data_IF_838725518509
#
_entry.id   IF_838725518509
#
_cell.length_a   1.000
_cell.length_b   1.000
_cell.length_c   1.000
_cell.angle_alpha   90.00
_cell.angle_beta   90.00
_cell.angle_gamma   90.00
#
_symmetry.space_group_name_H-M   'P 1'
#
loop_
_entity.id
_entity.type
_entity.pdbx_description
1 polymer ?
#
# COMPACT_ATOMS: atom_id res chain seq x y z
N UNK A 1 14.38 -27.17 11.40
CA UNK A 1 13.02 -27.34 11.12
C UNK A 1 13.18 -25.82 10.22
N UNK A 2 12.35 -25.42 9.19
CA UNK A 2 12.63 -24.18 8.65
C UNK A 2 11.64 -22.91 8.40
N UNK A 3 12.11 -21.82 8.29
CA UNK A 3 10.97 -20.48 8.33
C UNK A 3 11.02 -20.05 7.15
N UNK A 4 9.75 -19.73 7.20
CA UNK A 4 9.58 -18.24 5.90
C UNK A 4 9.73 -16.72 6.37
N UNK A 5 10.39 -16.11 5.68
CA UNK A 5 10.96 -14.56 6.12
C UNK A 5 9.73 -13.76 4.62
N UNK A 6 9.66 -12.81 5.09
CA UNK A 6 8.81 -12.05 3.87
C UNK A 6 8.96 -10.50 4.32
N UNK A 7 9.17 -9.46 3.59
CA UNK A 7 9.73 -8.15 3.63
C UNK A 7 8.91 -7.19 3.36
N UNK A 8 8.65 -6.45 3.84
CA UNK A 8 7.80 -5.02 3.10
C UNK A 8 8.46 -3.88 3.48
N UNK A 9 8.72 -2.74 2.55
CA UNK A 9 9.11 -1.40 2.70
C UNK A 9 7.87 -0.76 3.29
N UNK A 10 8.48 -0.12 4.28
CA UNK A 10 7.11 0.72 5.02
C UNK A 10 8.23 2.59 5.18
N UNK A 11 7.52 3.58 5.32
CA UNK A 11 7.70 4.72 5.47
C UNK A 11 6.89 4.90 7.10
N UNK A 12 7.48 5.54 7.77
CA UNK A 12 7.00 6.17 9.08
C UNK A 12 7.38 7.67 9.31
N UNK A 13 7.05 8.11 9.18
CA UNK A 13 7.02 10.13 8.66
C UNK A 13 7.90 10.14 7.67
N UNK A 14 9.20 10.65 7.18
CA UNK A 14 10.40 10.57 6.61
C UNK A 14 11.31 9.36 6.70
N UNK A 15 11.09 8.08 7.47
CA UNK A 15 11.86 7.33 7.46
C UNK A 15 11.81 6.48 7.04
N UNK A 16 12.78 5.51 6.13
CA UNK A 16 12.27 4.33 5.19
C UNK A 16 12.66 2.88 6.49
N UNK A 17 11.89 2.12 6.10
CA UNK A 17 12.20 0.68 7.16
C UNK A 17 11.34 -0.62 6.39
N UNK A 18 12.75 -1.56 6.45
CA UNK A 18 12.33 -2.86 6.04
C UNK A 18 11.24 -3.52 7.26
N UNK A 19 9.90 -4.14 7.26
CA UNK A 19 9.54 -4.80 8.25
C UNK A 19 9.27 -6.25 7.35
N UNK A 20 10.51 -6.97 8.41
CA UNK A 20 10.17 -8.23 8.61
C UNK A 20 9.31 -9.49 9.20
N UNK A 21 8.90 -10.06 8.31
CA UNK A 21 7.68 -11.11 8.58
C UNK A 21 8.23 -12.31 8.64
N UNK A 22 8.99 -13.11 9.73
CA UNK A 22 9.21 -14.24 10.16
C UNK A 22 8.31 -15.28 10.76
N UNK A 23 8.09 -16.53 9.88
CA UNK A 23 7.04 -17.72 10.31
C UNK A 23 7.38 -18.70 10.29
N UNK A 24 7.63 -18.81 11.42
CA UNK A 24 8.60 -20.43 11.79
C UNK A 24 7.46 -21.66 11.45
N UNK A 25 8.10 -22.44 11.14
CA UNK A 25 7.36 -24.02 10.84
C UNK A 25 7.73 -25.04 12.01
N UNK A 26 6.49 -24.80 12.76
CA UNK A 26 6.32 -26.01 14.00
C UNK A 26 5.56 -27.65 13.54
N UNK A 27 6.55 -28.35 14.21
CA UNK A 27 5.82 -29.70 14.14
C UNK A 27 5.16 -29.84 15.17
N UNK A 28 3.84 -30.55 15.47
CA UNK A 28 3.29 -31.26 16.24
C UNK A 28 3.81 -32.41 16.85
N UNK A 29 4.40 -32.23 18.23
CA UNK A 29 4.59 -33.75 18.42
C UNK A 29 4.17 -34.69 18.91
N UNK A 30 2.63 -34.25 18.21
CA UNK A 30 1.43 -35.73 19.18
C UNK A 30 0.72 -36.40 17.63
N UNK A 31 0.91 -35.29 16.28
CA UNK A 31 0.24 -36.06 15.32
C UNK A 31 0.91 -35.66 13.79
N UNK A 32 2.32 -35.55 14.19
CA UNK A 32 3.48 -35.12 13.25
C UNK A 32 2.73 -34.36 11.82
N UNK A 33 2.12 -33.44 12.05
CA UNK A 33 1.77 -32.39 11.45
C UNK A 33 2.72 -31.30 11.34
N UNK A 34 2.91 -30.43 9.83
CA UNK A 34 3.59 -29.42 10.53
C UNK A 34 2.68 -28.82 9.72
N UNK A 35 2.87 -27.15 10.92
CA UNK A 35 1.72 -26.28 10.82
C UNK A 35 2.72 -24.80 10.96
N UNK A 36 1.94 -23.60 10.04
CA UNK A 36 2.76 -22.44 10.15
C UNK A 36 1.85 -21.55 10.02
N UNK A 37 1.92 -20.17 10.61
CA UNK A 37 0.83 -18.96 10.34
C UNK A 37 0.59 -18.64 8.89
N UNK A 38 -0.80 -18.67 8.55
CA UNK A 38 -0.72 -17.83 7.49
C UNK A 38 0.01 -16.50 7.12
N UNK A 39 0.12 -16.05 6.48
CA UNK A 39 1.10 -15.24 5.89
C UNK A 39 -0.50 -13.66 6.14
N UNK A 40 0.32 -12.63 6.78
CA UNK A 40 -0.79 -11.38 6.67
C UNK A 40 -0.99 -11.13 5.40
N UNK A 41 -2.53 -10.55 5.73
CA UNK A 41 -2.84 -10.00 4.05
C UNK A 41 -2.19 -9.01 3.65
N UNK A 42 -1.55 -8.73 2.37
CA UNK A 42 -0.87 -7.38 1.78
C UNK A 42 -1.94 -6.35 1.21
N UNK A 43 -1.81 -5.23 1.30
CA UNK A 43 -2.61 -4.48 0.60
C UNK A 43 -2.64 -4.66 -1.24
N UNK A 44 -0.95 -4.89 -1.38
CA UNK A 44 -0.59 -5.48 -2.93
C UNK A 44 -0.44 -7.02 -2.76
N UNK A 45 -1.10 -7.84 -3.79
CA UNK A 45 -0.25 -9.40 -3.83
C UNK A 45 1.10 -9.23 -4.50
N UNK A 46 2.21 -9.79 -3.89
CA UNK A 46 3.38 -10.25 -4.15
C UNK A 46 3.96 -8.51 -4.29
N UNK A 47 3.02 -8.04 -3.98
CA UNK A 47 4.10 -6.28 -4.10
C UNK A 47 5.02 -6.59 -2.42
N UNK A 48 6.05 -5.75 -2.56
CA UNK A 48 7.04 -5.38 -1.08
C UNK A 48 6.56 -3.74 -0.29
N UNK A 49 5.44 -3.35 -1.33
CA UNK A 49 5.30 -2.03 -0.43
C UNK A 49 4.27 -2.38 0.98
N UNK A 50 4.39 -2.24 1.99
CA UNK A 50 3.54 -1.82 3.18
C UNK A 50 2.09 -0.93 2.79
N UNK A 51 1.41 -1.23 3.56
CA UNK A 51 0.03 0.17 3.97
C UNK A 51 0.60 1.48 3.71
N UNK A 52 1.50 1.62 4.75
CA UNK A 52 1.72 3.12 5.32
C UNK A 52 2.89 3.76 4.05
N UNK A 53 3.50 2.98 3.14
CA UNK A 53 4.23 3.27 2.15
C UNK A 53 3.20 4.02 1.11
N UNK A 54 2.26 2.87 0.67
CA UNK A 54 1.17 3.28 -0.19
C UNK A 54 0.60 4.59 0.09
N UNK A 55 -0.68 4.64 1.41
CA UNK A 55 -0.82 5.67 1.85
C UNK A 55 -0.24 6.88 1.29
N UNK A 56 0.99 6.93 2.01
CA UNK A 56 2.24 8.21 1.84
C UNK A 56 2.22 8.47 0.17
N UNK A 57 2.70 7.31 -0.44
CA UNK A 57 2.63 7.64 -2.07
C UNK A 57 1.19 8.48 -2.77
N UNK A 58 0.32 7.81 -2.47
CA UNK A 58 -1.31 8.63 -2.66
C UNK A 58 -1.57 10.04 -2.17
N UNK A 59 -1.25 10.22 -0.84
CA UNK A 59 -1.48 10.94 0.19
C UNK A 59 -0.75 12.46 -0.84
N UNK A 60 0.66 11.97 -1.15
CA UNK A 60 1.57 12.81 -1.52
C UNK A 60 1.15 13.19 -3.06
N UNK A 61 0.75 12.56 -3.93
CA UNK A 61 0.46 12.59 -5.31
C UNK A 61 -0.86 13.32 -5.20
N UNK A 62 -2.10 12.93 -4.97
CA UNK A 62 -3.61 13.81 -5.00
C UNK A 62 -3.31 15.02 -4.26
N UNK A 63 -3.08 14.58 -2.53
CA UNK A 63 -3.08 16.22 -1.77
C UNK A 63 -2.25 16.79 -1.97
N UNK A 64 -1.25 16.55 -1.68
CA UNK A 64 0.36 17.43 -1.59
C UNK A 64 0.64 17.93 -3.50
N UNK A 65 0.28 17.10 -4.07
CA UNK A 65 0.43 17.54 -5.37
C UNK A 65 2.46 16.99 -5.96
N UNK A 66 2.11 16.14 -5.73
CA UNK A 66 3.79 15.99 -5.33
C UNK A 66 3.66 14.85 -6.44
N UNK A 67 4.71 15.25 -7.96
CA UNK A 67 4.01 14.28 -9.20
C UNK A 67 5.18 12.59 -8.80
N UNK A 68 4.93 11.54 -9.41
CA UNK A 68 5.41 10.35 -8.90
C UNK A 68 6.71 10.83 -9.19
N UNK A 69 7.44 11.40 -10.58
CA UNK A 69 8.84 11.17 -10.67
C UNK A 69 9.39 12.44 -9.43
N UNK A 70 9.08 13.06 -8.99
CA UNK A 70 9.56 14.06 -7.93
C UNK A 70 9.44 13.29 -6.62
N UNK A 71 8.90 12.09 -6.17
CA UNK A 71 8.41 11.39 -5.21
C UNK A 71 10.02 10.48 -4.96
N UNK A 72 9.78 9.95 -6.54
CA UNK A 72 10.84 9.05 -6.45
C UNK A 72 12.28 9.67 -6.43
N UNK A 73 12.70 10.63 -6.43
CA UNK A 73 14.07 12.30 -6.45
C UNK A 73 14.13 12.29 -4.72
N UNK A 74 12.71 12.31 -4.58
CA UNK A 74 13.06 12.43 -2.98
C UNK A 74 13.73 11.17 -2.18
N UNK A 75 12.72 9.90 -2.76
CA UNK A 75 12.93 8.56 -1.68
C UNK A 75 14.61 8.13 -2.32
N UNK A 76 14.84 8.59 -3.39
CA UNK A 76 16.50 8.38 -3.50
C UNK A 76 17.34 9.20 -2.89
N UNK A 77 17.03 10.18 -2.51
CA UNK A 77 17.65 11.19 -1.75
C UNK A 77 17.48 10.59 0.18
N UNK A 78 16.66 9.80 0.11
CA UNK A 78 16.48 8.97 1.53
C UNK A 78 17.20 7.43 1.17
N UNK A 79 17.81 6.98 0.43
CA UNK A 79 18.79 6.07 0.09
C UNK A 79 17.94 4.49 -0.34
N UNK A 80 16.74 4.97 -1.16
CA UNK A 80 15.53 3.77 -1.54
C UNK A 80 15.35 4.65 -3.00
N UNK A 81 16.20 3.88 -3.76
CA UNK A 81 15.35 3.98 -5.00
C UNK A 81 14.45 2.87 -5.20
N UNK A 82 13.34 3.58 -5.37
CA UNK A 82 11.53 3.56 -6.15
C UNK A 82 11.45 3.86 -7.44
N UNK A 83 11.35 3.12 -8.20
CA UNK A 83 11.35 3.57 -10.19
C UNK A 83 9.64 4.08 -10.12
N UNK A 84 9.26 5.41 -11.26
CA UNK A 84 8.33 5.26 -11.08
C UNK A 84 7.45 4.65 -11.72
N UNK A 85 7.58 3.64 -12.50
CA UNK A 85 6.58 2.28 -13.23
C UNK A 85 6.14 1.67 -11.82
N UNK A 86 6.99 1.72 -10.87
CA UNK A 86 6.54 0.65 -10.04
C UNK A 86 5.37 1.67 -9.25
N UNK A 87 5.43 2.66 -8.86
CA UNK A 87 4.40 3.80 -7.98
C UNK A 87 3.34 4.06 -9.07
N UNK A 88 3.50 4.03 -10.16
CA UNK A 88 2.38 4.32 -10.91
C UNK A 88 1.39 2.67 -11.05
N UNK A 89 1.94 1.83 -10.62
CA UNK A 89 1.35 0.31 -10.71
C UNK A 89 0.73 -0.02 -9.44
N UNK A 90 0.95 0.71 -8.69
CA UNK A 90 0.34 0.62 -7.21
C UNK A 90 -0.70 1.56 -7.00
N UNK A 91 -0.16 2.88 -7.82
CA UNK A 91 -1.36 3.59 -7.55
C UNK A 91 -2.58 3.28 -8.53
N UNK A 92 -1.99 2.28 -9.74
CA UNK A 92 -3.60 1.62 -10.57
C UNK A 92 -4.15 0.48 -9.17
N UNK A 93 -3.25 -0.34 -8.91
CA UNK A 93 -3.86 -0.90 -8.25
C UNK A 93 -4.37 -0.86 -6.98
N UNK A 94 -4.00 0.60 -6.11
CA UNK A 94 -5.10 1.06 -5.27
C UNK A 94 -6.42 1.85 -5.71
N UNK A 95 -6.41 2.44 -6.66
CA UNK A 95 -7.83 3.06 -7.48
C UNK A 95 -8.46 1.63 -7.52
N UNK A 96 -8.05 0.62 -7.82
CA UNK A 96 -9.22 -0.90 -8.01
C UNK A 96 -9.54 -1.37 -6.62
N UNK A 97 -8.87 -1.00 -5.58
CA UNK A 97 -9.07 -1.75 -4.33
C UNK A 97 -9.90 -0.68 -3.69
N UNK A 98 -9.69 0.56 -3.84
CA UNK A 98 -10.56 1.63 -3.43
C UNK A 98 -11.81 2.27 -3.78
N UNK A 99 -11.81 1.72 -4.99
CA UNK A 99 -13.21 1.73 -5.97
C UNK A 99 -14.71 1.24 -5.15
N UNK A 100 -14.94 0.22 -4.02
CA UNK A 100 -16.11 0.34 -3.46
C UNK A 100 -16.26 1.57 -2.52
N UNK A 101 -15.22 2.42 -2.25
CA UNK A 101 -15.18 3.23 -1.17
C UNK A 101 -15.69 4.73 -2.18
N UNK A 102 -14.98 4.52 -3.17
CA UNK A 102 -15.84 5.66 -3.94
C UNK A 102 -17.13 5.77 -4.26
N UNK A 103 -17.45 4.19 -4.79
CA UNK A 103 -18.68 4.28 -4.82
C UNK A 103 -19.83 4.42 -3.97
N UNK A 104 -19.51 4.16 -2.79
CA UNK A 104 -20.18 4.29 -1.46
C UNK A 104 -20.53 5.81 -1.03
N UNK A 105 -19.43 6.73 -1.49
CA UNK A 105 -19.30 7.84 -1.35
C UNK A 105 -19.96 8.76 -2.26
N UNK A 106 -19.38 8.19 -3.48
CA UNK A 106 -21.14 9.25 -4.44
C UNK A 106 -22.29 8.64 -4.68
N UNK A 107 -22.76 7.32 -3.83
CA UNK A 107 -24.05 7.24 -3.45
C UNK A 107 -24.28 8.02 -2.41
N UNK A 108 -23.41 8.72 -1.25
CA UNK A 108 -23.94 9.33 -0.02
C UNK A 108 -24.30 10.99 -0.80
N UNK A 109 -22.74 10.97 -1.79
CA UNK A 109 -23.30 12.58 -1.97
C UNK A 109 -24.73 12.77 -2.93
N UNK A 110 -24.74 11.86 -3.74
CA UNK A 110 -25.90 11.93 -4.07
C UNK A 110 -27.38 11.58 -4.11
N UNK A 111 -27.36 11.12 -3.00
CA UNK A 111 -28.18 11.19 -1.65
C UNK A 111 -29.09 12.64 -1.46
N UNK A 112 -28.41 13.63 -1.51
CA UNK A 112 -28.66 14.61 -0.99
C UNK A 112 -29.17 15.52 -2.19
N UNK A 113 -31.05 15.61 -1.70
CA UNK A 113 -31.29 16.03 -2.94
C UNK A 113 -31.48 17.29 -3.46
N UNK A 114 -29.48 17.88 -3.29
CA UNK A 114 -29.25 19.07 -3.70
C UNK A 114 -27.72 18.90 -3.84
N UNK A 115 -27.52 18.78 -4.75
CA UNK A 115 -25.62 18.71 -5.37
C UNK A 115 -25.43 19.85 -5.91
N UNK A 116 -24.15 20.42 -5.29
CA UNK A 116 -23.26 21.18 -5.78
C UNK A 116 -21.98 20.73 -6.44
N UNK A 117 -22.48 21.34 -7.63
CA UNK A 117 -20.65 20.89 -8.48
C UNK A 117 -20.28 22.21 -8.61
N UNK A 118 -19.06 22.60 -8.66
CA UNK A 118 -17.73 23.62 -8.98
C UNK A 118 -17.63 23.21 -10.13
N UNK A 119 -17.04 23.49 -11.40
CA UNK A 119 -16.44 23.11 -12.11
C UNK A 119 -14.81 23.77 -12.67
N UNK A 120 -14.13 23.72 -11.72
CA UNK A 120 -12.95 23.99 -12.24
C UNK A 120 -12.01 23.76 -13.59
N UNK A 121 -12.25 24.56 -14.27
CA UNK A 121 -10.87 24.19 -15.33
C UNK A 121 -9.33 24.33 -14.96
N UNK A 122 -8.81 23.43 -14.90
CA UNK A 122 -7.26 23.16 -14.43
C UNK A 122 -6.64 22.57 -15.72
#
# INVERSE_FOLDING_TARGET
MGETISEQLDIINTAFKVIETIRPKLACSRCDVIVQAPLPPKPIERGYASAGLLARILVSKYMEHIPLYRQSEIYARQGVELSRNTMVRWVSEMADKLRPLYIALNDYVLEAGKVHADDTLR
#
